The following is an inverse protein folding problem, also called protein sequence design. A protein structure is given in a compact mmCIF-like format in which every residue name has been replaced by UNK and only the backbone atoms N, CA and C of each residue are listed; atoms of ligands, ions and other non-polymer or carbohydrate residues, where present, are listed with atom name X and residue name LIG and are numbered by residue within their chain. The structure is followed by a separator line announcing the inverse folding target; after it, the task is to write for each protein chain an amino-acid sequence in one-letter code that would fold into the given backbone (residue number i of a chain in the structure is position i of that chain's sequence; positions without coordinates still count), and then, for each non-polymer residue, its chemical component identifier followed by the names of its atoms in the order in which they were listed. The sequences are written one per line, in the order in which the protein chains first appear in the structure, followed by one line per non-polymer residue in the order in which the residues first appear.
data_IF_954566644435
#
_entry.id   IF_954566644435
#
_cell.length_a   1.000
_cell.length_b   1.000
_cell.length_c   1.000
_cell.angle_alpha   90.00
_cell.angle_beta   90.00
_cell.angle_gamma   90.00
#
_symmetry.space_group_name_H-M   'P 1'
#
loop_
_entity.id
_entity.type
_entity.pdbx_description
1 polymer ?
#
# COMPACT_ATOMS: atom_id res chain seq x y z
N UNK A 1 19.09 18.81 21.38
CA UNK A 1 17.98 19.40 20.24
C UNK A 1 17.57 17.95 19.70
N UNK A 2 16.86 17.45 20.20
CA UNK A 2 15.73 16.56 18.95
C UNK A 2 15.62 16.96 17.41
N UNK A 3 16.27 16.56 16.48
CA UNK A 3 15.78 16.87 15.20
C UNK A 3 14.73 16.05 14.37
N UNK A 4 13.70 16.28 15.05
CA UNK A 4 12.83 15.18 14.24
C UNK A 4 13.24 15.32 12.55
N UNK A 5 13.67 14.37 12.14
CA UNK A 5 13.85 14.14 10.91
C UNK A 5 12.21 14.16 10.05
N UNK A 6 11.97 15.51 10.16
CA UNK A 6 11.13 15.56 8.51
C UNK A 6 11.51 15.14 7.37
N UNK A 7 11.29 13.81 6.84
CA UNK A 7 11.52 13.45 5.54
C UNK A 7 11.68 14.77 4.66
N UNK A 8 12.08 14.79 3.77
CA UNK A 8 12.80 16.03 2.19
C UNK A 8 11.08 15.66 1.61
N UNK A 9 10.60 15.38 1.51
CA UNK A 9 8.89 15.28 0.97
C UNK A 9 7.99 15.66 2.18
N UNK A 10 8.09 15.68 3.66
CA UNK A 10 7.12 16.68 4.62
C UNK A 10 6.29 15.23 5.06
N UNK A 11 6.15 14.28 4.85
CA UNK A 11 5.88 12.69 5.24
C UNK A 11 6.23 12.28 6.30
N UNK A 12 5.97 12.44 7.53
CA UNK A 12 5.86 11.45 8.88
C UNK A 12 4.95 10.42 9.32
N UNK A 13 4.87 9.58 9.29
CA UNK A 13 5.95 8.40 8.97
C UNK A 13 5.87 8.40 7.25
N UNK A 14 7.37 8.68 6.72
CA UNK A 14 7.73 8.67 5.22
C UNK A 14 6.56 7.19 4.62
N UNK A 15 6.37 7.46 3.42
CA UNK A 15 5.38 6.60 2.78
C UNK A 15 6.23 5.39 2.30
N UNK A 16 5.81 4.17 2.07
CA UNK A 16 7.19 3.38 1.78
C UNK A 16 5.64 2.20 0.98
N UNK A 17 6.72 1.35 0.22
CA UNK A 17 5.82 0.69 -0.96
C UNK A 17 6.28 -0.82 -0.52
N UNK A 18 5.85 -1.85 -0.27
CA UNK A 18 6.16 -3.52 -0.09
C UNK A 18 6.02 -3.78 -1.17
N UNK A 19 6.12 -5.33 -1.08
CA UNK A 19 6.18 -6.16 -2.83
C UNK A 19 5.34 -7.00 -1.40
N UNK A 20 4.23 -7.81 -1.92
CA UNK A 20 3.49 -9.42 -1.26
C UNK A 20 4.55 -10.42 -2.06
N UNK A 21 5.37 -10.87 -1.66
CA UNK A 21 6.25 -12.35 -2.40
C UNK A 21 5.11 -13.18 -1.94
N UNK A 22 4.65 -13.85 -2.98
CA UNK A 22 3.81 -15.39 -3.55
C UNK A 22 5.11 -16.46 -2.92
N UNK A 23 4.30 -16.71 -1.54
CA UNK A 23 5.24 -18.37 -1.05
C UNK A 23 4.57 -19.63 -2.06
N UNK A 24 4.60 -19.35 -3.56
CA UNK A 24 4.22 -20.43 -4.30
C UNK A 24 2.39 -20.60 -4.67
N UNK A 25 1.89 -19.97 -3.74
CA UNK A 25 0.65 -19.66 -4.20
C UNK A 25 0.05 -18.33 -4.94
N UNK A 26 0.13 -18.79 -6.23
CA UNK A 26 -0.37 -18.01 -7.15
C UNK A 26 -2.02 -17.63 -7.78
N UNK A 27 -2.48 -17.22 -5.90
CA UNK A 27 -3.73 -16.61 -5.98
C UNK A 27 -3.81 -15.24 -6.83
N UNK A 28 -4.00 -14.96 -7.63
CA UNK A 28 -4.37 -14.13 -8.91
C UNK A 28 -5.65 -12.69 -7.73
N UNK A 29 -5.70 -13.35 -6.50
CA UNK A 29 -7.06 -12.77 -5.83
C UNK A 29 -6.44 -12.00 -5.05
N UNK A 30 -5.11 -11.69 -4.28
CA UNK A 30 -4.61 -10.81 -3.72
C UNK A 30 -4.48 -9.44 -3.68
N UNK A 31 -5.42 -8.47 -2.91
CA UNK A 31 -6.01 -7.21 -3.01
C UNK A 31 -4.73 -6.12 -2.71
N UNK A 32 -4.37 -5.30 -2.88
CA UNK A 32 -3.20 -3.97 -1.98
C UNK A 32 -4.09 -3.83 -0.69
N UNK A 33 -2.46 -4.04 0.21
CA UNK A 33 -2.88 -3.89 1.56
C UNK A 33 -2.28 -2.48 2.33
N UNK A 34 -3.35 -2.05 3.15
CA UNK A 34 -2.81 -0.59 3.39
C UNK A 34 -2.59 -0.67 4.88
N UNK A 35 -1.59 -0.19 5.19
CA UNK A 35 -0.99 -0.06 6.81
C UNK A 35 -1.09 1.51 6.99
N UNK A 36 -2.02 2.41 7.14
CA UNK A 36 -1.71 3.89 7.38
C UNK A 36 -1.11 4.15 8.92
N UNK A 37 -1.25 3.12 9.88
CA UNK A 37 -0.38 3.87 10.87
C UNK A 37 1.36 4.01 10.45
N UNK A 38 1.57 3.12 9.51
CA UNK A 38 3.23 3.57 9.09
C UNK A 38 3.22 3.90 7.54
N UNK A 39 2.42 4.27 6.84
CA UNK A 39 2.22 4.99 5.86
C UNK A 39 2.69 3.49 4.65
N UNK A 40 2.66 2.48 4.97
CA UNK A 40 3.40 1.44 4.09
C UNK A 40 2.10 1.03 3.29
N UNK A 41 2.05 0.36 1.65
CA UNK A 41 0.81 0.08 0.77
C UNK A 41 2.06 -1.35 0.19
N UNK A 42 1.11 -2.48 0.70
CA UNK A 42 1.72 -3.45 0.67
C UNK A 42 1.06 -4.15 -1.20
N UNK A 43 1.92 -3.95 -2.13
CA UNK A 43 1.42 -4.38 -3.51
C UNK A 43 1.23 -5.48 -4.03
N UNK A 44 0.56 -6.39 -4.00
CA UNK A 44 0.51 -7.70 -5.22
C UNK A 44 1.19 -7.59 -6.34
N UNK A 45 2.06 -8.53 -6.80
CA UNK A 45 2.76 -8.80 -7.97
C UNK A 45 1.61 -9.55 -8.77
N UNK A 46 1.42 -8.12 -9.81
CA UNK A 46 0.20 -8.81 -10.94
C UNK A 46 1.27 -8.78 -12.37
N UNK A 47 1.16 -9.49 -13.45
CA UNK A 47 1.30 -10.05 -14.12
C UNK A 47 1.17 -8.63 -15.96
N UNK A 48 0.18 -8.02 -14.91
CA UNK A 48 -0.82 -7.15 -16.34
C UNK A 48 -1.03 -5.77 -15.16
N UNK A 49 -1.13 -4.49 -16.19
CA UNK A 49 -1.06 -3.82 -15.28
C UNK A 49 -2.45 -3.52 -15.17
N UNK A 50 -3.51 -4.11 -16.19
CA UNK A 50 -4.81 -3.77 -16.40
C UNK A 50 -5.49 -4.67 -15.18
N UNK A 51 -4.94 -5.50 -14.69
CA UNK A 51 -5.30 -6.41 -13.77
C UNK A 51 -4.98 -5.44 -12.13
N UNK A 52 -3.56 -5.19 -12.40
CA UNK A 52 -3.21 -4.19 -10.99
C UNK A 52 -4.43 -2.93 -10.68
N UNK A 53 -4.52 -2.63 -12.23
CA UNK A 53 -5.08 -1.16 -11.90
C UNK A 53 -6.68 -1.57 -11.46
N UNK A 54 -7.48 -2.34 -12.23
CA UNK A 54 -8.96 -2.85 -11.20
C UNK A 54 -9.04 -3.23 -10.00
N UNK A 55 -7.75 -3.99 -9.71
CA UNK A 55 -7.41 -4.59 -7.92
C UNK A 55 -7.38 -3.54 -6.89
N UNK A 56 -6.51 -1.98 -7.15
CA UNK A 56 -6.36 -1.24 -6.88
C UNK A 56 -7.37 -0.20 -6.89
N UNK A 57 -7.58 0.17 -7.80
CA UNK A 57 -9.51 0.64 -8.12
C UNK A 57 -10.17 0.04 -7.24
N UNK A 58 -10.66 -1.19 -7.22
CA UNK A 58 -11.13 -2.01 -6.46
C UNK A 58 -11.54 -1.81 -4.70
N UNK A 59 -9.86 -2.00 -4.42
CA UNK A 59 -9.39 -1.66 -2.83
C UNK A 59 -9.45 -0.10 -2.51
N UNK A 60 -9.25 0.84 -3.96
CA UNK A 60 -9.32 2.05 -2.90
C UNK A 60 -10.91 2.88 -2.59
N UNK A 61 -11.88 2.43 -3.89
CA UNK A 61 -13.63 2.27 -3.32
C UNK A 61 -13.97 1.79 -2.30
N UNK A 62 -13.14 0.62 -2.04
CA UNK A 62 -13.93 -0.24 -0.74
C UNK A 62 -13.23 0.34 0.87
N UNK A 63 -12.33 1.15 0.57
CA UNK A 63 -11.90 1.90 1.64
C UNK A 63 -11.96 3.29 2.21
N UNK A 64 -12.78 3.80 1.76
CA UNK A 64 -13.71 5.25 1.75
C UNK A 64 -13.59 5.22 3.51
N UNK A 65 -13.25 6.44 4.14
CA UNK A 65 -13.02 6.38 5.64
C UNK A 65 -12.54 5.37 6.80
N UNK A 66 -11.60 4.79 5.96
CA UNK A 66 -10.51 4.00 6.91
C UNK A 66 -9.28 4.73 7.25
N UNK A 67 -8.90 4.68 8.67
CA UNK A 67 -7.46 5.59 9.23
C UNK A 67 -8.04 6.65 8.88
N UNK A 68 -8.87 7.30 9.27
CA UNK A 68 -9.50 8.96 9.77
C UNK A 68 -10.22 8.67 11.10
N UNK A 69 -9.62 9.34 11.60
CA UNK A 69 -9.37 10.00 13.42
C UNK A 69 -10.19 11.03 13.36
#
# INVERSE_FOLDING_TARGET
KLQTERSQSGFNPTPSIDFLHENGHQDTSSLPIANTYINCLNLPLHTSYAVFKDKMDFASGNTHGFGRA
#
